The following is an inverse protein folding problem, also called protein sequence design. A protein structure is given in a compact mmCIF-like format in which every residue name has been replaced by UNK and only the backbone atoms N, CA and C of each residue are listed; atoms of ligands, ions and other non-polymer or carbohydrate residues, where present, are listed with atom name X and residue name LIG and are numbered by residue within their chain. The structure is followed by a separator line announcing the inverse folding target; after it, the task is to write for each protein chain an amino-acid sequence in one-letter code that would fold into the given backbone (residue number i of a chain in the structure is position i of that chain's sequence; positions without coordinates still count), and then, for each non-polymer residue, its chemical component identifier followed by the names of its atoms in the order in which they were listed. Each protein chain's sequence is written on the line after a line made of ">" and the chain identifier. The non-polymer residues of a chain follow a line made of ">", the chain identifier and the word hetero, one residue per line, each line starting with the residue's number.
data_IF_994423837941
#
_entry.id   IF_994423837941
#
_cell.length_a   1.000
_cell.length_b   1.000
_cell.length_c   1.000
_cell.angle_alpha   90.00
_cell.angle_beta   90.00
_cell.angle_gamma   90.00
#
_symmetry.space_group_name_H-M   'P 1'
#
loop_
_entity.id
_entity.type
_entity.pdbx_description
1 polymer ?
#
# COMPACT_ATOMS: atom_id res chain seq x y z
N UNK A 1 -22.44 15.95 20.70
CA UNK A 1 -22.92 14.29 19.63
C UNK A 1 -21.82 13.70 19.62
N UNK A 2 -21.14 12.38 19.89
CA UNK A 2 -19.85 11.93 19.76
C UNK A 2 -20.62 11.12 18.53
N UNK A 3 -19.77 11.61 17.14
CA UNK A 3 -19.37 10.94 15.83
C UNK A 3 -18.97 9.85 15.57
N UNK A 4 -18.96 8.93 16.31
CA UNK A 4 -18.25 7.78 15.99
C UNK A 4 -18.76 6.93 15.25
N UNK A 5 -19.61 6.80 13.90
CA UNK A 5 -20.20 6.25 12.96
C UNK A 5 -19.46 7.40 11.94
N UNK A 6 -19.27 8.45 11.93
CA UNK A 6 -18.51 9.18 11.12
C UNK A 6 -16.99 9.34 11.14
N UNK A 7 -16.55 9.05 12.70
CA UNK A 7 -14.74 8.49 12.55
C UNK A 7 -14.76 7.53 11.75
N UNK A 8 -15.64 6.05 12.09
CA UNK A 8 -15.40 4.75 11.35
C UNK A 8 -15.20 4.59 9.78
N UNK A 9 -16.43 5.29 9.33
CA UNK A 9 -16.42 5.38 7.64
C UNK A 9 -14.98 6.80 6.95
N UNK A 10 -14.41 7.33 7.72
CA UNK A 10 -12.98 7.80 7.73
C UNK A 10 -11.94 6.94 7.68
N UNK A 11 -11.86 6.28 9.01
CA UNK A 11 -11.12 5.42 9.33
C UNK A 11 -10.41 4.21 8.08
N UNK A 12 -11.81 3.50 7.64
CA UNK A 12 -12.56 2.78 6.41
C UNK A 12 -11.66 2.94 5.80
N UNK A 13 -12.05 4.71 4.76
CA UNK A 13 -11.68 5.31 3.55
C UNK A 13 -10.16 5.17 3.73
N UNK A 14 -9.96 5.54 5.27
CA UNK A 14 -7.91 6.12 5.20
C UNK A 14 -7.03 4.11 5.01
N UNK A 15 -7.77 3.47 5.55
CA UNK A 15 -7.11 1.99 5.73
C UNK A 15 -7.27 1.49 3.86
N UNK A 16 -8.46 1.57 3.38
CA UNK A 16 -8.77 1.18 2.43
C UNK A 16 -7.92 2.18 1.14
N UNK A 17 -7.34 3.17 1.07
CA UNK A 17 -6.79 4.07 0.13
C UNK A 17 -5.51 3.22 0.64
N UNK A 18 -5.10 3.05 1.69
CA UNK A 18 -3.59 2.45 2.14
C UNK A 18 -3.43 1.48 1.92
N UNK A 19 -4.79 0.37 1.76
CA UNK A 19 -4.28 -1.10 1.12
C UNK A 19 -3.97 -1.18 -0.30
N UNK A 20 -4.62 -0.06 -0.94
CA UNK A 20 -4.98 0.32 -2.51
C UNK A 20 -3.63 0.70 -2.90
N UNK A 21 -2.90 1.34 -1.89
CA UNK A 21 -1.92 2.10 -2.23
C UNK A 21 -0.24 1.13 -2.24
N UNK A 22 -0.53 0.51 -0.88
CA UNK A 22 0.48 -0.52 -1.00
C UNK A 22 0.60 -1.57 -2.05
N UNK A 23 -0.59 -2.54 -2.35
CA UNK A 23 -0.62 -3.10 -3.14
C UNK A 23 -0.62 -3.13 -4.87
N UNK A 24 -0.83 -1.54 -4.86
CA UNK A 24 0.03 -1.24 -6.24
C UNK A 24 1.64 -1.09 -6.37
N UNK A 25 2.25 -0.82 -5.21
CA UNK A 25 3.76 -1.12 -5.26
C UNK A 25 4.42 -2.09 -5.92
N UNK A 26 4.57 -1.73 -6.85
CA UNK A 26 5.28 -2.98 -7.51
C UNK A 26 6.53 -4.16 -7.41
N UNK A 27 7.45 -3.93 -6.52
CA UNK A 27 8.92 -4.27 -6.07
C UNK A 27 8.79 -4.31 -4.37
N UNK A 28 9.73 -5.22 -3.77
CA UNK A 28 9.42 -5.80 -2.94
C UNK A 28 10.17 -4.22 -1.31
N UNK A 29 11.44 -4.04 -2.32
CA UNK A 29 11.92 -3.07 -1.70
C UNK A 29 11.47 -1.75 -1.01
N UNK A 30 10.36 -1.13 -2.38
CA UNK A 30 9.66 0.03 -2.19
C UNK A 30 8.93 -0.29 -1.28
N UNK A 31 8.08 -1.53 -0.83
CA UNK A 31 6.70 -2.05 -0.06
C UNK A 31 7.58 -1.65 1.01
N UNK A 32 8.79 -2.35 1.67
CA UNK A 32 9.08 -2.65 3.08
C UNK A 32 10.08 -1.07 3.26
N UNK A 33 10.32 -0.38 2.48
CA UNK A 33 10.40 1.19 2.89
C UNK A 33 9.23 1.82 3.09
N UNK A 34 8.05 1.76 2.12
CA UNK A 34 6.86 2.06 2.87
C UNK A 34 6.59 1.95 4.35
N UNK A 35 6.51 0.42 4.50
CA UNK A 35 5.85 -0.22 5.67
C UNK A 35 7.03 -0.20 7.14
N UNK A 36 8.26 -0.02 6.57
CA UNK A 36 8.84 0.55 7.79
C UNK A 36 8.63 2.13 8.29
N UNK A 37 8.54 3.25 7.46
CA UNK A 37 7.67 3.90 7.61
C UNK A 37 6.49 4.28 8.62
N UNK A 38 5.75 3.49 8.15
CA UNK A 38 4.31 3.17 8.84
C UNK A 38 4.25 2.57 10.24
N UNK A 39 5.18 1.86 10.58
CA UNK A 39 5.73 1.10 11.85
C UNK A 39 6.25 2.06 12.39
N UNK A 40 7.17 3.23 12.23
CA UNK A 40 7.48 4.25 12.81
C UNK A 40 6.89 5.53 13.11
N UNK A 41 5.73 5.47 12.62
CA UNK A 41 4.63 6.13 12.88
C UNK A 41 3.43 5.30 14.02
N UNK A 42 3.69 4.46 14.24
CA UNK A 42 3.12 3.76 15.15
C UNK A 42 1.49 2.71 14.76
N UNK A 43 2.20 2.59 12.94
CA UNK A 43 0.94 1.98 12.92
C UNK A 43 0.60 0.40 13.63
N UNK A 44 1.65 -0.56 13.76
CA UNK A 44 1.25 -1.81 14.46
C UNK A 44 0.19 -1.41 16.11
N UNK A 45 0.48 -0.61 16.81
CA UNK A 45 -0.08 0.28 17.69
C UNK A 45 -1.54 0.48 17.27
N UNK A 46 -1.72 0.96 16.38
CA UNK A 46 -3.47 1.69 15.75
C UNK A 46 -4.35 0.50 15.25
N UNK A 47 -3.22 -0.59 14.88
CA UNK A 47 -3.88 -2.10 14.12
C UNK A 47 -4.52 -2.64 15.36
N UNK A 48 -3.37 -2.68 16.45
CA UNK A 48 -3.77 -3.54 17.81
C UNK A 48 -5.23 -3.09 18.70
N UNK A 49 -5.07 -1.65 18.52
CA UNK A 49 -6.17 -0.83 19.47
C UNK A 49 -7.38 -1.37 18.92
N UNK A 50 -7.93 -0.73 17.64
CA UNK A 50 -8.32 -1.06 16.62
C UNK A 50 -9.60 -2.50 16.67
N UNK A 51 -8.35 -3.29 16.26
CA UNK A 51 -8.63 -4.94 16.38
C UNK A 51 -9.32 -5.38 18.02
N UNK A 52 -8.82 -5.15 19.02
CA UNK A 52 -8.95 -5.23 20.15
C UNK A 52 -10.20 -4.98 20.84
N UNK A 53 -10.49 -3.48 20.22
CA UNK A 53 -11.72 -3.00 20.79
C UNK A 53 -13.20 -4.08 20.20
N UNK A 54 -14.13 -4.01 21.44
CA UNK A 54 -14.92 -4.62 21.51
C UNK A 54 -16.31 -4.93 20.26
N UNK A 55 -16.55 -3.46 20.35
CA UNK A 55 -17.57 -2.78 18.64
C UNK A 55 -16.61 -2.27 17.89
N UNK A 56 -15.00 -2.80 17.07
CA UNK A 56 -14.75 -2.46 16.43
C UNK A 56 -15.40 -2.76 15.34
N UNK A 57 -15.88 -1.56 14.32
CA UNK A 57 -16.39 -1.72 12.95
C UNK A 57 -15.95 -3.23 12.02
N UNK A 58 -16.77 -4.09 11.25
CA UNK A 58 -16.54 -5.05 11.20
C UNK A 58 -16.27 -4.42 9.64
N UNK A 59 -16.37 -3.89 8.68
CA UNK A 59 -15.47 -3.12 7.61
C UNK A 59 -14.01 -2.44 7.77
N UNK A 60 -14.12 -1.81 9.24
CA UNK A 60 -12.41 -1.20 9.31
C UNK A 60 -11.75 -2.61 9.85
N UNK A 61 -12.48 -3.46 10.78
CA UNK A 61 -11.53 -4.66 10.94
C UNK A 61 -11.07 -5.56 9.65
N UNK A 62 -11.82 -5.88 8.75
CA UNK A 62 -11.76 -6.31 7.46
C UNK A 62 -10.37 -5.41 6.70
N UNK A 63 -10.61 -3.90 6.40
CA UNK A 63 -8.86 -3.52 6.35
C UNK A 63 -8.31 -3.46 7.05
N UNK A 64 -8.46 -3.66 8.36
CA UNK A 64 -7.07 -3.64 9.00
C UNK A 64 -6.42 -5.05 9.08
N UNK A 65 -7.56 -6.29 8.83
CA UNK A 65 -6.81 -7.65 8.85
C UNK A 65 -6.22 -7.90 7.10
N UNK A 66 -6.73 -7.05 6.63
CA UNK A 66 -6.18 -6.80 5.02
C UNK A 66 -4.68 -6.16 4.93
N UNK A 67 -4.60 -5.37 5.56
CA UNK A 67 -2.87 -4.88 6.01
C UNK A 67 -2.20 -5.89 6.50
N UNK A 68 -2.61 -6.43 7.52
CA UNK A 68 -1.90 -7.36 8.39
C UNK A 68 -1.35 -8.80 7.62
N UNK A 69 -2.66 -9.28 6.55
CA UNK A 69 -2.63 -10.39 5.35
C UNK A 69 -1.65 -9.91 4.67
N UNK A 70 -1.69 -8.46 3.97
CA UNK A 70 -0.56 -8.20 3.13
C UNK A 70 1.09 -8.08 3.94
N UNK A 71 0.99 -7.98 4.97
CA UNK A 71 2.49 -8.09 5.33
C UNK A 71 2.91 -9.58 5.39
N UNK A 72 2.46 -10.19 6.35
CA UNK A 72 2.41 -11.90 6.48
C UNK A 72 2.53 -12.40 4.69
N UNK A 73 1.63 -11.96 3.89
CA UNK A 73 2.03 -13.13 2.71
C UNK A 73 3.77 -12.50 2.10
N UNK A 74 3.78 -11.37 2.57
CA UNK A 74 5.49 -10.92 1.68
C UNK A 74 6.54 -11.54 2.57
N UNK A 75 5.98 -11.82 3.77
CA UNK A 75 7.17 -12.16 4.49
C UNK A 75 6.93 -13.85 4.42
N UNK A 76 6.07 -14.25 3.99
CA UNK A 76 6.59 -16.06 3.58
C UNK A 76 5.17 -16.12 3.82
N UNK A 77 3.99 -16.50 4.46
CA UNK A 77 2.99 -16.89 5.27
C UNK A 77 1.93 -17.26 3.54
N UNK A 78 1.67 -18.48 3.71
CA UNK A 78 0.10 -18.65 2.72
C UNK A 78 -0.69 -18.11 2.51
N UNK A 79 -1.03 -17.94 1.56
CA UNK A 79 -2.62 -17.34 1.65
C UNK A 79 -3.80 -17.91 2.60
N UNK A 80 -3.68 -19.31 2.24
CA UNK A 80 -4.68 -20.37 2.97
C UNK A 80 -4.51 -19.93 4.85
N UNK A 81 -3.42 -19.47 5.15
CA UNK A 81 -3.28 -19.57 6.55
C UNK A 81 -4.01 -17.93 7.03
N UNK A 82 -4.18 -17.10 6.12
CA UNK A 82 -4.57 -15.47 6.56
C UNK A 82 -6.10 -16.22 7.04
N UNK A 83 -6.46 -15.33 7.99
CA UNK A 83 -7.91 -15.01 8.57
C UNK A 83 -8.64 -14.10 7.66
N UNK A 84 -8.87 -14.18 6.17
CA UNK A 84 -9.70 -13.16 5.66
C UNK A 84 -10.40 -13.92 5.13
N UNK A 85 -11.57 -13.57 4.84
CA UNK A 85 -12.94 -13.42 4.11
C UNK A 85 -12.58 -13.16 2.64
N UNK A 86 -13.78 -14.75 1.45
CA UNK A 86 -12.90 -14.62 0.33
C UNK A 86 -13.03 -13.58 -0.55
N UNK A 87 -13.59 -12.23 -0.57
CA UNK A 87 -13.87 -10.94 -0.94
C UNK A 87 -12.54 -10.42 -0.28
N UNK A 88 -11.95 -10.42 1.22
CA UNK A 88 -10.95 -9.69 0.92
C UNK A 88 -9.64 -10.14 0.37
N UNK A 89 -9.72 -11.82 0.32
CA UNK A 89 -8.31 -12.61 -0.70
C UNK A 89 -8.17 -11.79 -2.20
N UNK A 90 -9.21 -11.11 -2.72
CA UNK A 90 -9.22 -10.95 -3.95
C UNK A 90 -8.95 -9.50 -3.92
N UNK A 91 -8.80 -8.68 -2.89
CA UNK A 91 -8.32 -7.25 -2.55
C UNK A 91 -6.77 -7.33 -2.66
N UNK A 92 -6.19 -8.53 -2.24
CA UNK A 92 -4.39 -8.77 -1.92
C UNK A 92 -4.01 -9.56 -3.03
N UNK A 93 -2.58 -9.14 -3.90
CA UNK A 93 -2.05 -8.94 -4.59
C UNK A 93 -1.36 -10.65 -4.35
N UNK A 94 -2.12 -11.22 -5.92
CA UNK A 94 -1.89 -12.83 -5.90
C UNK A 94 -0.47 -13.12 -6.28
N UNK A 95 0.39 -12.56 -5.78
CA UNK A 95 2.06 -13.11 -5.90
C UNK A 95 2.70 -12.18 -5.43
N UNK A 96 3.81 -12.49 -4.22
CA UNK A 96 5.05 -11.87 -3.79
C UNK A 96 5.48 -11.02 -5.06
N UNK A 97 5.79 -9.57 -4.41
CA UNK A 97 6.61 -8.89 -4.76
C UNK A 97 7.63 -9.09 -5.45
N UNK A 98 8.44 -9.29 -6.45
CA UNK A 98 9.80 -9.27 -6.83
C UNK A 98 10.75 -8.14 -6.48
N UNK A 99 12.44 -8.72 -6.17
CA UNK A 99 13.18 -7.64 -5.99
C UNK A 99 12.59 -6.21 -6.68
N UNK A 100 13.72 -4.85 -6.24
CA UNK A 100 13.45 -3.78 -7.31
C UNK A 100 14.34 -3.73 -8.29
N UNK A 101 15.24 -4.91 -8.23
CA UNK A 101 16.42 -4.98 -9.19
C UNK A 101 15.95 -6.12 -10.56
N UNK A 102 14.95 -7.03 -9.87
CA UNK A 102 14.15 -8.07 -10.87
C UNK A 102 12.92 -7.21 -11.57
N UNK A 103 12.15 -6.20 -10.54
CA UNK A 103 11.02 -5.37 -11.33
C UNK A 103 11.83 -4.63 -12.31
N UNK A 104 12.73 -4.28 -12.51
CA UNK A 104 13.64 -2.98 -13.46
C UNK A 104 13.48 -3.49 -14.42
N UNK A 105 13.61 -5.05 -14.90
CA UNK A 105 13.89 -5.56 -15.75
C UNK A 105 12.36 -6.21 -16.84
N UNK A 106 11.59 -6.06 -16.21
CA UNK A 106 10.40 -6.14 -16.61
C UNK A 106 10.15 -5.24 -17.64
N UNK A 107 9.10 -5.44 -18.90
CA UNK A 107 8.79 -4.03 -19.60
C UNK A 107 7.90 -2.96 -18.90
N UNK A 108 7.47 -3.62 -17.46
CA UNK A 108 6.78 -2.21 -16.87
C UNK A 108 7.90 -1.51 -16.16
N UNK A 109 9.06 -2.46 -15.67
CA UNK A 109 10.16 -1.28 -15.09
C UNK A 109 11.00 -0.28 -15.83
N UNK A 110 11.29 -1.07 -17.11
CA UNK A 110 11.57 0.05 -18.42
C UNK A 110 10.84 0.56 -19.20
N UNK A 111 9.39 0.52 -18.62
CA UNK A 111 8.13 1.40 -19.24
C UNK A 111 7.94 2.99 -17.92
N UNK A 112 8.01 2.30 -16.78
CA UNK A 112 8.13 3.03 -15.91
C UNK A 112 9.40 3.92 -15.41
N UNK A 113 10.86 3.66 -15.55
CA UNK A 113 11.97 4.18 -15.66
C UNK A 113 11.82 5.13 -17.25
N UNK A 114 11.34 4.38 -18.35
CA UNK A 114 11.44 6.00 -19.65
C UNK A 114 10.51 7.03 -18.78
N UNK A 115 9.43 6.57 -18.70
CA UNK A 115 8.04 7.36 -17.87
C UNK A 115 8.54 8.58 -17.34
N UNK A 116 9.32 8.35 -16.20
CA UNK A 116 10.49 8.93 -15.30
C UNK A 116 11.32 9.83 -16.22
N UNK A 117 12.33 9.73 -16.73
CA UNK A 117 12.93 10.05 -17.97
C UNK A 117 12.11 10.88 -19.25
N UNK A 118 11.05 10.90 -19.25
CA UNK A 118 10.30 11.78 -20.27
C UNK A 118 9.50 12.92 -19.47
N UNK A 119 9.75 13.15 -18.48
CA UNK A 119 9.20 13.89 -17.64
C UNK A 119 10.59 15.22 -18.29
N UNK A 120 10.38 16.68 -18.40
CA UNK A 120 11.31 17.73 -19.08
C UNK A 120 12.19 17.91 -17.09
N UNK A 121 13.11 17.30 -16.94
CA UNK A 121 13.50 18.01 -16.05
C UNK A 121 14.68 17.42 -16.23
N UNK A 122 15.19 19.38 -16.91
CA UNK A 122 16.18 19.99 -16.97
C UNK A 122 16.12 21.39 -17.20
N UNK A 123 16.95 21.86 -16.46
CA UNK A 123 16.96 23.31 -17.02
C UNK A 123 17.33 23.97 -18.09
N UNK A 124 18.06 23.22 -18.97
CA UNK A 124 18.50 22.96 -20.21
C UNK A 124 17.09 23.49 -21.33
N UNK A 125 16.06 22.59 -21.15
CA UNK A 125 14.77 23.30 -22.21
C UNK A 125 14.18 24.35 -21.59
N UNK A 126 13.87 24.75 -20.12
CA UNK A 126 13.44 25.94 -19.80
C UNK A 126 13.75 27.37 -20.41
N UNK A 127 15.32 27.46 -20.66
CA UNK A 127 15.64 28.69 -21.79
C UNK A 127 15.36 28.51 -23.02
N UNK A 128 15.14 27.60 -23.52
CA UNK A 128 14.73 27.65 -24.98
C UNK A 128 13.07 27.94 -25.18
N UNK A 129 12.55 28.34 -24.39
CA UNK A 129 11.06 29.17 -24.54
C UNK A 129 10.85 30.72 -24.07
N UNK A 130 12.07 31.24 -24.03
CA UNK A 130 12.37 32.79 -23.45
C UNK A 130 12.83 33.36 -24.85
N UNK A 131 12.77 32.34 -25.95
CA UNK A 131 13.34 33.14 -26.81
C UNK A 131 12.51 33.39 -28.09
N UNK A 132 11.63 33.25 -28.38
CA UNK A 132 10.73 32.79 -29.36
C UNK A 132 9.66 34.43 -28.88
#
# INVERSE_FOLDING_TARGET
>A
MNNEASDSELLIYAMTLLNKTLNSIPDQDTFYDVTDCLEEMGMQKIVQCHLTKKNCDPELAEQLNLYEASLRYEDGEDFDELPLPVSGRESLRQGRRMSRVQFMKTPEGEALLSSMHALPTSQSMASEMDGM
#
